data_IF_266208769015
#
_entry.id   IF_266208769015
#
_cell.length_a   1.000
_cell.length_b   1.000
_cell.length_c   1.000
_cell.angle_alpha   90.00
_cell.angle_beta   90.00
_cell.angle_gamma   90.00
#
_symmetry.space_group_name_H-M   'P 1'
#
loop_
_entity.id
_entity.type
_entity.pdbx_description
1 polymer ?
#
# COMPACT_ATOMS: atom_id res chain seq x y z
N UNK A 1 -29.77 6.05 -13.98
CA UNK A 1 -28.56 6.35 -12.47
C UNK A 1 -29.40 6.19 -11.34
N UNK A 2 -29.58 4.86 -11.02
CA UNK A 2 -30.50 4.45 -9.88
C UNK A 2 -29.72 4.60 -8.48
N UNK A 3 -29.88 5.15 -7.97
CA UNK A 3 -30.01 4.37 -6.20
C UNK A 3 -28.50 3.81 -5.19
N UNK A 4 -27.51 4.70 -5.43
CA UNK A 4 -26.50 4.32 -4.83
C UNK A 4 -26.50 5.24 -3.56
N UNK A 5 -26.17 4.60 -2.40
CA UNK A 5 -26.26 5.30 -1.29
C UNK A 5 -24.73 5.38 -0.71
N UNK A 6 -24.21 6.39 -0.06
CA UNK A 6 -23.22 6.94 0.32
C UNK A 6 -22.49 5.73 1.47
N UNK A 7 -21.69 5.23 2.12
CA UNK A 7 -21.39 4.46 3.17
C UNK A 7 -21.89 5.10 4.52
N UNK A 8 -21.79 6.12 4.66
CA UNK A 8 -22.38 6.85 5.70
C UNK A 8 -23.53 7.32 6.02
N UNK A 9 -24.06 6.52 4.54
CA UNK A 9 -25.83 7.23 5.18
C UNK A 9 -26.55 5.33 5.44
N UNK A 10 -25.36 4.64 5.21
CA UNK A 10 -26.51 3.57 6.52
C UNK A 10 -26.50 3.31 7.69
N UNK A 11 -27.27 2.59 8.37
CA UNK A 11 -27.49 2.75 9.95
C UNK A 11 -26.03 1.94 10.41
N UNK A 12 -25.77 2.32 11.50
CA UNK A 12 -24.65 1.83 12.28
C UNK A 12 -24.67 0.27 11.81
N UNK A 13 -25.55 -0.56 12.50
CA UNK A 13 -25.60 -2.12 12.00
C UNK A 13 -25.46 -2.65 10.68
N UNK A 14 -25.82 -2.24 9.56
CA UNK A 14 -25.63 -1.94 7.88
C UNK A 14 -24.30 -1.92 7.97
N UNK A 15 -23.41 -0.90 8.76
CA UNK A 15 -22.02 -0.94 8.47
C UNK A 15 -21.12 -1.94 9.01
N UNK A 16 -21.74 -2.15 10.12
CA UNK A 16 -20.73 -3.48 10.94
C UNK A 16 -21.40 -4.71 10.25
N UNK A 17 -22.43 -5.01 9.40
CA UNK A 17 -22.24 -6.03 9.04
C UNK A 17 -21.62 -6.46 7.78
N UNK A 18 -21.57 -5.10 6.95
CA UNK A 18 -20.32 -5.03 5.89
C UNK A 18 -18.99 -4.90 6.22
N UNK A 19 -18.62 -4.44 7.08
CA UNK A 19 -17.44 -4.48 7.83
C UNK A 19 -17.22 -6.03 7.98
N UNK A 20 -18.19 -6.62 8.86
CA UNK A 20 -17.64 -7.78 9.28
C UNK A 20 -17.77 -9.14 7.86
N UNK A 21 -18.63 -8.90 7.18
CA UNK A 21 -18.59 -9.57 5.69
C UNK A 21 -17.31 -9.66 4.61
N UNK A 22 -17.23 -8.36 4.95
CA UNK A 22 -15.79 -7.94 4.34
C UNK A 22 -14.23 -8.74 4.67
N UNK A 23 -14.09 -8.63 6.32
CA UNK A 23 -13.19 -9.23 6.97
C UNK A 23 -13.86 -10.26 6.82
N UNK A 24 -14.38 -11.44 7.04
CA UNK A 24 -14.53 -12.93 6.81
C UNK A 24 -14.43 -13.37 5.30
N UNK A 25 -14.47 -12.40 4.29
CA UNK A 25 -13.86 -12.75 2.99
C UNK A 25 -12.94 -12.85 2.69
N UNK A 26 -11.92 -11.82 2.82
CA UNK A 26 -10.50 -11.89 2.98
C UNK A 26 -10.23 -13.07 3.97
N UNK A 27 -10.48 -13.17 4.90
CA UNK A 27 -9.92 -14.27 5.98
C UNK A 27 -9.93 -15.87 5.16
N UNK A 28 -11.55 -16.10 4.41
CA UNK A 28 -11.54 -17.11 3.97
C UNK A 28 -10.99 -17.53 3.10
N UNK A 29 -10.01 -16.08 2.27
CA UNK A 29 -9.41 -16.44 0.73
C UNK A 29 -7.92 -16.28 1.49
N UNK A 30 -7.73 -16.27 2.55
CA UNK A 30 -6.25 -16.44 2.83
C UNK A 30 -5.26 -14.99 3.11
N UNK A 31 -6.47 -13.67 3.07
CA UNK A 31 -5.78 -12.55 3.12
C UNK A 31 -6.49 -12.01 4.27
N UNK A 32 -6.65 -12.52 5.13
CA UNK A 32 -6.97 -11.71 6.72
C UNK A 32 -5.62 -10.83 7.29
N UNK A 33 -4.37 -11.14 6.77
CA UNK A 33 -3.69 -9.68 6.96
C UNK A 33 -4.02 -8.39 6.49
N UNK A 34 -5.24 -8.15 5.38
CA UNK A 34 -5.44 -7.02 5.07
C UNK A 34 -6.91 -6.75 6.07
N UNK A 35 -6.84 -5.69 7.09
CA UNK A 35 -7.92 -5.53 8.10
C UNK A 35 -8.80 -4.01 7.61
N UNK A 36 -10.27 -4.45 7.15
CA UNK A 36 -11.24 -3.31 6.34
C UNK A 36 -10.95 -2.61 8.03
N UNK A 37 -11.14 -1.08 8.19
CA UNK A 37 -11.85 -0.01 8.99
C UNK A 37 -12.90 0.47 8.50
N UNK A 38 -14.10 0.91 9.45
CA UNK A 38 -15.01 1.87 9.03
C UNK A 38 -13.87 2.87 9.64
N UNK A 39 -13.97 4.12 9.11
CA UNK A 39 -13.10 5.17 9.37
C UNK A 39 -14.44 6.29 9.34
N UNK A 40 -14.57 6.92 10.70
CA UNK A 40 -15.51 8.03 10.56
C UNK A 40 -14.46 9.29 10.98
N UNK A 41 -14.47 10.51 10.38
CA UNK A 41 -13.70 11.88 10.68
C UNK A 41 -15.28 12.66 11.08
N UNK A 42 -15.28 13.56 11.70
CA UNK A 42 -15.81 14.76 11.61
C UNK A 42 -14.76 15.92 12.21
N UNK A 43 -15.00 16.91 11.48
CA UNK A 43 -14.24 18.59 11.70
C UNK A 43 -15.44 19.15 12.18
N UNK A 44 -15.03 19.64 13.24
CA UNK A 44 -15.85 20.27 14.12
C UNK A 44 -15.21 22.19 13.97
N UNK A 45 -15.36 22.91 13.71
CA UNK A 45 -14.97 24.22 13.73
C UNK A 45 -15.86 24.65 14.95
N UNK A 46 -15.35 25.30 15.85
CA UNK A 46 -15.60 25.98 17.39
C UNK A 46 -16.53 26.91 16.80
N UNK A 47 -15.82 28.19 16.06
CA UNK A 47 -16.94 29.09 15.34
C UNK A 47 -17.75 29.05 14.42
N UNK A 48 -18.03 27.81 13.43
CA UNK A 48 -19.03 27.94 12.46
C UNK A 48 -19.83 26.62 12.63
N UNK A 49 -20.83 27.21 12.42
CA UNK A 49 -22.38 26.06 12.54
C UNK A 49 -21.97 24.95 11.44
N UNK A 50 -20.89 24.64 10.30
CA UNK A 50 -21.45 23.67 9.81
C UNK A 50 -20.25 22.70 10.23
N UNK A 51 -20.51 21.53 10.52
CA UNK A 51 -19.76 20.80 10.61
C UNK A 51 -19.21 19.62 9.12
N UNK A 52 -18.18 19.17 9.06
CA UNK A 52 -17.94 18.12 7.58
C UNK A 52 -17.50 16.67 8.75
N UNK A 53 -18.48 15.94 7.87
CA UNK A 53 -18.59 14.90 8.28
C UNK A 53 -18.13 13.79 7.06
N UNK A 54 -17.28 12.69 7.13
CA UNK A 54 -16.73 11.71 6.26
C UNK A 54 -16.72 10.44 7.20
N UNK A 55 -17.26 9.37 6.42
CA UNK A 55 -17.72 8.04 6.75
C UNK A 55 -17.37 7.26 5.63
N UNK A 56 -16.50 6.41 5.62
CA UNK A 56 -15.69 5.23 4.67
C UNK A 56 -15.36 4.23 5.30
N UNK A 57 -15.67 3.31 4.26
CA UNK A 57 -15.20 2.02 4.45
C UNK A 57 -13.27 1.69 3.89
N UNK A 58 -12.46 1.52 4.53
CA UNK A 58 -11.20 1.31 3.79
C UNK A 58 -10.62 -0.27 4.11
N UNK A 59 -10.06 -0.55 3.20
CA UNK A 59 -9.58 -2.09 2.77
C UNK A 59 -8.55 -1.94 2.33
N UNK A 60 -7.22 -1.74 2.66
CA UNK A 60 -6.04 -1.24 1.92
C UNK A 60 -4.77 -2.22 2.60
N UNK A 61 -4.29 -2.71 1.29
CA UNK A 61 -3.27 -3.92 1.45
C UNK A 61 -2.68 -4.29 0.19
N UNK A 62 -1.11 -5.29 1.25
CA UNK A 62 -0.47 -6.08 -0.30
C UNK A 62 -0.79 -7.18 0.02
N UNK A 63 -0.61 -7.43 -1.31
CA UNK A 63 -0.66 -8.99 -1.23
C UNK A 63 0.53 -9.90 -2.35
N UNK A 64 0.98 -11.14 -1.72
CA UNK A 64 2.42 -11.78 -2.48
C UNK A 64 1.53 -12.17 -4.03
N UNK A 65 2.54 -12.43 -4.76
CA UNK A 65 2.47 -12.72 -6.50
C UNK A 65 1.55 -14.10 -6.00
N UNK A 66 1.48 -14.92 -5.08
CA UNK A 66 0.84 -16.57 -5.14
C UNK A 66 -0.80 -16.11 -4.87
N UNK A 67 -0.78 -15.03 -3.91
CA UNK A 67 -2.34 -14.77 -3.46
C UNK A 67 -2.41 -13.78 -4.42
N UNK A 68 -2.54 -13.04 -5.95
CA UNK A 68 -2.54 -11.95 -7.19
C UNK A 68 -4.09 -12.21 -6.90
N UNK A 69 -4.20 -13.99 -7.34
CA UNK A 69 -5.62 -14.68 -7.85
C UNK A 69 -6.66 -14.65 -7.32
N UNK A 70 -6.29 -14.74 -5.95
CA UNK A 70 -7.18 -14.66 -4.34
C UNK A 70 -7.51 -13.26 -4.13
N UNK A 71 -6.88 -12.43 -4.27
CA UNK A 71 -6.98 -11.18 -4.34
C UNK A 71 -8.02 -10.24 -5.27
N UNK A 72 -7.56 -10.87 -6.61
CA UNK A 72 -8.67 -10.45 -8.03
C UNK A 72 -10.06 -11.17 -7.50
N UNK A 73 -10.24 -12.24 -7.15
CA UNK A 73 -11.73 -12.90 -7.03
C UNK A 73 -12.10 -12.23 -5.77
N UNK A 74 -11.29 -12.05 -4.57
CA UNK A 74 -12.18 -11.29 -3.60
C UNK A 74 -12.75 -9.92 -3.93
N UNK A 75 -11.60 -8.83 -4.80
CA UNK A 75 -12.28 -7.58 -4.85
C UNK A 75 -13.48 -8.15 -6.18
N UNK A 76 -13.73 -8.79 -6.88
CA UNK A 76 -14.91 -8.98 -7.74
C UNK A 76 -16.19 -9.26 -6.47
N UNK A 77 -15.60 -10.46 -5.82
CA UNK A 77 -16.58 -10.96 -4.86
C UNK A 77 -17.37 -9.66 -3.98
N UNK A 78 -16.14 -8.68 -3.43
CA UNK A 78 -16.86 -7.90 -2.28
C UNK A 78 -17.21 -6.95 -3.31
N UNK A 79 -17.31 -6.34 -4.86
CA UNK A 79 -17.49 -5.14 -5.73
C UNK A 79 -19.37 -5.85 -5.86
N UNK A 80 -19.35 -7.46 -6.13
CA UNK A 80 -20.47 -7.59 -6.12
C UNK A 80 -21.33 -7.94 -5.49
N UNK A 81 -21.48 -7.70 -4.08
CA UNK A 81 -22.07 -8.62 -3.30
C UNK A 81 -21.91 -7.61 -1.92
N UNK A 82 -20.71 -7.42 -1.43
CA UNK A 82 -21.30 -6.65 -0.09
C UNK A 82 -21.00 -4.99 -0.47
N UNK A 83 -20.72 -4.71 -1.14
CA UNK A 83 -20.05 -3.13 -1.88
C UNK A 83 -21.29 -2.92 -2.82
N UNK A 84 -21.83 -3.93 -3.13
CA UNK A 84 -23.59 -3.64 -4.34
C UNK A 84 -24.56 -2.71 -3.74
N UNK A 85 -24.46 -1.59 -4.17
CA UNK A 85 -25.23 -0.46 -4.35
C UNK A 85 -24.96 0.58 -3.56
N UNK A 86 -23.45 0.41 -3.16
CA UNK A 86 -22.73 1.51 -2.18
C UNK A 86 -22.00 2.38 -3.02
N UNK A 87 -21.98 4.16 -2.89
CA UNK A 87 -21.11 5.10 -3.72
C UNK A 87 -19.57 4.58 -3.42
N UNK A 88 -18.89 4.45 -4.51
CA UNK A 88 -17.62 3.83 -4.49
C UNK A 88 -16.31 5.18 -4.20
N UNK A 89 -16.86 6.31 -3.88
CA UNK A 89 -16.37 7.24 -3.58
C UNK A 89 -16.42 7.28 -1.36
N UNK A 90 -17.17 6.55 -1.68
CA UNK A 90 -17.20 6.37 0.27
C UNK A 90 -16.31 5.25 0.90
N UNK A 91 -16.24 4.50 -0.10
CA UNK A 91 -15.07 2.79 0.09
C UNK A 91 -14.00 3.18 -0.88
N UNK A 92 -12.68 3.24 0.20
CA UNK A 92 -11.38 2.70 -0.16
C UNK A 92 -11.26 1.19 -0.57
N UNK A 93 -10.92 0.41 -1.39
CA UNK A 93 -10.97 -1.01 -1.78
C UNK A 93 -9.85 -1.11 -2.14
N UNK A 94 -8.67 -1.38 -2.29
CA UNK A 94 -7.47 -1.45 -2.43
C UNK A 94 -6.49 -2.41 -2.41
N UNK A 95 -6.24 -3.39 -2.99
CA UNK A 95 -5.24 -4.85 -2.47
C UNK A 95 -4.34 -5.18 -3.88
N UNK A 96 -3.12 -4.49 -3.56
CA UNK A 96 -2.03 -4.45 -4.40
C UNK A 96 -1.30 -5.73 -4.60
N UNK A 97 -1.18 -5.81 -5.26
CA UNK A 97 0.16 -7.09 -5.60
C UNK A 97 1.44 -6.44 -4.90
N UNK A 98 2.26 -7.19 -4.06
CA UNK A 98 3.65 -6.68 -4.00
C UNK A 98 4.27 -8.07 -4.21
N UNK A 99 5.62 -8.36 -5.06
CA UNK A 99 6.30 -8.85 -4.89
C UNK A 99 7.13 -8.87 -4.07
N UNK A 100 7.74 -9.64 -3.33
CA UNK A 100 8.36 -10.04 -2.17
C UNK A 100 9.95 -11.00 -2.20
N UNK A 101 10.57 -10.55 -1.54
CA UNK A 101 11.64 -11.60 -1.46
C UNK A 101 10.84 -13.18 -0.74
N UNK A 102 10.96 -14.38 -1.31
CA UNK A 102 10.90 -15.41 -1.22
C UNK A 102 9.65 -15.57 -1.78
N UNK A 103 8.88 -15.19 -2.20
CA UNK A 103 7.29 -15.41 -3.44
C UNK A 103 8.74 -16.11 -4.90
N UNK A 104 7.79 -16.81 -5.05
CA UNK A 104 8.13 -17.70 -6.38
C UNK A 104 7.64 -16.13 -7.95
N UNK A 105 8.38 -16.68 -8.83
CA UNK A 105 8.46 -15.56 -10.01
C UNK A 105 7.10 -15.71 -9.99
N UNK A 106 6.54 -14.29 -11.06
CA UNK A 106 5.38 -14.25 -11.77
C UNK A 106 5.53 -14.60 -13.06
N UNK A 107 4.97 -15.91 -13.71
CA UNK A 107 5.61 -15.50 -15.61
C UNK A 107 5.31 -14.04 -16.16
N UNK A 108 6.19 -13.52 -16.74
CA UNK A 108 5.77 -12.32 -18.20
C UNK A 108 5.51 -12.71 -19.05
N UNK A 109 4.60 -12.49 -19.00
CA UNK A 109 3.57 -13.09 -20.41
C UNK A 109 3.89 -11.43 -21.83
N UNK A 110 3.35 -11.41 -22.28
CA UNK A 110 3.14 -10.61 -23.04
C UNK A 110 4.45 -9.28 -23.81
N UNK A 111 5.56 -9.74 -23.73
CA UNK A 111 6.74 -9.02 -23.64
C UNK A 111 7.38 -9.42 -25.18
N UNK A 112 7.96 -8.19 -26.16
CA UNK A 112 8.43 -8.34 -27.50
C UNK A 112 9.63 -8.29 -27.60
N UNK A 113 10.46 -9.82 -28.16
CA UNK A 113 11.51 -9.80 -28.48
C UNK A 113 11.89 -8.77 -29.58
N UNK A 114 13.28 -8.01 -29.12
CA UNK A 114 13.25 -7.16 -29.39
C UNK A 114 14.16 -7.51 -31.16
N UNK A 115 14.27 -8.64 -31.27
CA UNK A 115 15.18 -9.18 -32.12
C UNK A 115 14.38 -9.63 -33.55
N UNK A 116 13.45 -10.15 -33.10
CA UNK A 116 12.46 -10.60 -33.66
C UNK A 116 10.84 -10.14 -34.14
N UNK A 117 10.34 -9.14 -33.16
CA UNK A 117 9.59 -8.46 -33.03
C UNK A 117 8.36 -9.39 -32.31
N UNK A 118 8.67 -10.80 -31.74
CA UNK A 118 7.22 -11.89 -31.82
C UNK A 118 7.05 -11.23 -29.95
N UNK A 119 6.13 -12.22 -29.58
CA UNK A 119 5.30 -11.77 -28.45
C UNK A 119 5.95 -13.39 -27.62
N UNK A 120 6.48 -12.89 -26.43
CA UNK A 120 7.01 -14.01 -25.45
C UNK A 120 6.37 -14.29 -24.54
N UNK A 121 6.46 -15.41 -23.67
CA UNK A 121 6.25 -15.13 -22.34
C UNK A 121 8.05 -15.82 -21.24
N UNK A 122 7.97 -15.26 -20.38
CA UNK A 122 8.87 -15.57 -19.84
C UNK A 122 8.47 -16.21 -18.25
N UNK A 123 8.84 -17.20 -18.26
CA UNK A 123 8.87 -18.45 -17.18
C UNK A 123 10.02 -18.68 -16.91
N UNK A 124 9.92 -19.41 -15.57
CA UNK A 124 11.12 -19.72 -14.61
C UNK A 124 11.28 -21.31 -14.38
N UNK A 125 12.17 -22.08 -15.03
CA UNK A 125 12.23 -22.88 -15.41
C UNK A 125 13.55 -24.23 -13.97
N UNK A 126 13.05 -25.76 -13.60
CA UNK A 126 13.65 -25.75 -12.53
C UNK A 126 14.93 -25.88 -12.51
N UNK A 127 16.39 -25.42 -11.84
CA UNK A 127 17.50 -25.46 -11.93
C UNK A 127 18.21 -24.06 -12.07
N UNK A 128 17.25 -23.33 -12.60
CA UNK A 128 18.02 -22.14 -13.81
C UNK A 128 17.87 -20.67 -12.99
N UNK A 129 18.78 -19.82 -12.91
CA UNK A 129 18.75 -18.82 -12.11
C UNK A 129 18.33 -17.49 -12.96
N UNK A 130 17.49 -16.31 -12.70
CA UNK A 130 17.14 -15.71 -13.92
C UNK A 130 17.53 -14.22 -13.42
N UNK A 131 18.17 -13.06 -13.76
CA UNK A 131 18.26 -12.02 -13.51
C UNK A 131 17.39 -11.34 -14.46
N UNK A 132 16.16 -11.01 -13.71
CA UNK A 132 15.37 -9.60 -14.56
C UNK A 132 16.03 -8.42 -14.68
N UNK A 133 16.51 -7.56 -15.22
CA UNK A 133 17.34 -6.24 -15.31
C UNK A 133 16.14 -4.98 -16.44
N UNK A 134 15.34 -4.17 -15.29
CA UNK A 134 14.46 -3.39 -16.14
C UNK A 134 15.42 -1.74 -16.26
N UNK A 135 15.30 -1.40 -17.86
CA UNK A 135 16.09 -0.75 -18.08
C UNK A 135 15.41 0.20 -19.25
N UNK A 136 16.10 1.25 -19.48
CA UNK A 136 15.84 2.16 -20.41
C UNK A 136 16.99 2.86 -21.35
N UNK A 137 16.72 2.64 -22.75
CA UNK A 137 18.47 3.54 -23.27
C UNK A 137 18.10 5.08 -23.01
N UNK A 138 16.78 5.59 -22.61
CA UNK A 138 17.27 6.96 -21.85
C UNK A 138 17.77 7.61 -20.65
N UNK A 139 17.66 5.93 -19.64
CA UNK A 139 18.41 5.90 -18.72
C UNK A 139 19.67 5.59 -18.06
N UNK A 140 20.73 6.97 -18.41
CA UNK A 140 21.45 6.91 -18.14
C UNK A 140 22.23 5.84 -16.77
N UNK A 141 21.89 5.90 -15.55
CA UNK A 141 22.34 5.07 -14.52
C UNK A 141 22.14 3.47 -15.02
N UNK A 142 21.53 3.30 -15.95
CA UNK A 142 21.02 1.65 -16.64
C UNK A 142 22.30 1.04 -17.74
N UNK A 143 23.05 2.18 -18.08
CA UNK A 143 24.23 1.89 -18.54
C UNK A 143 25.44 0.96 -18.02
N UNK A 144 25.92 1.25 -16.92
CA UNK A 144 26.65 0.40 -16.71
C UNK A 144 26.39 -0.76 -15.80
N UNK A 145 25.26 -1.16 -15.28
CA UNK A 145 24.73 -2.64 -15.30
C UNK A 145 24.66 -3.10 -15.92
N UNK A 146 23.88 -2.47 -17.07
CA UNK A 146 23.68 -3.16 -18.49
C UNK A 146 25.08 -3.88 -19.12
N UNK A 147 25.97 -3.31 -19.47
CA UNK A 147 27.81 -3.31 -20.01
C UNK A 147 27.87 -4.70 -18.51
N UNK A 148 27.77 -4.19 -17.56
CA UNK A 148 27.98 -5.56 -16.76
C UNK A 148 27.66 -6.70 -16.92
N UNK A 149 26.23 -6.68 -16.48
CA UNK A 149 25.21 -8.20 -17.48
C UNK A 149 26.05 -8.78 -19.01
N UNK A 150 26.11 -7.94 -19.70
CA UNK A 150 27.06 -8.41 -21.04
C UNK A 150 28.32 -8.60 -20.45
N UNK A 151 29.27 -8.15 -19.47
CA UNK A 151 30.58 -8.66 -19.58
C UNK A 151 30.60 -10.00 -18.47
N UNK A 152 29.25 -10.18 -17.54
CA UNK A 152 29.21 -11.25 -16.86
C UNK A 152 29.34 -12.62 -17.72
N UNK A 153 28.34 -12.44 -18.88
CA UNK A 153 28.05 -13.08 -19.87
C UNK A 153 29.46 -13.92 -20.58
N UNK A 154 29.67 -12.68 -21.11
CA UNK A 154 31.01 -12.96 -21.72
C UNK A 154 32.05 -13.65 -20.92
N UNK A 155 31.96 -13.23 -19.59
CA UNK A 155 33.28 -14.26 -18.94
C UNK A 155 32.27 -15.95 -18.55
N UNK A 156 31.49 -16.01 -18.25
CA UNK A 156 30.56 -17.62 -17.33
C UNK A 156 30.05 -17.57 -18.61
N UNK A 157 29.46 -17.33 -19.69
CA UNK A 157 28.63 -17.62 -20.40
C UNK A 157 28.95 -19.61 -20.48
N UNK A 158 30.15 -19.85 -21.27
CA UNK A 158 30.28 -21.16 -21.34
C UNK A 158 30.27 -21.93 -19.94
N UNK A 159 30.34 -21.39 -19.20
CA UNK A 159 30.58 -22.37 -17.76
C UNK A 159 29.07 -22.10 -17.43
N UNK A 160 28.02 -21.41 -17.28
CA UNK A 160 27.10 -21.59 -16.70
C UNK A 160 26.21 -21.97 -17.64
N UNK A 161 25.76 -21.95 -19.09
CA UNK A 161 24.93 -22.63 -19.98
C UNK A 161 23.47 -22.20 -19.84
N UNK A 162 22.90 -22.85 -19.71
CA UNK A 162 21.72 -23.16 -19.88
C UNK A 162 21.17 -22.65 -18.66
N UNK A 163 21.78 -22.86 -17.55
CA UNK A 163 21.51 -22.46 -16.01
C UNK A 163 21.42 -20.98 -15.42
N UNK A 164 22.04 -20.28 -16.50
CA UNK A 164 21.59 -18.75 -16.49
C UNK A 164 20.96 -17.93 -17.19
N UNK A 165 20.02 -17.14 -16.72
CA UNK A 165 19.31 -16.49 -17.78
C UNK A 165 19.60 -14.84 -17.22
N UNK A 166 20.32 -14.06 -17.66
CA UNK A 166 20.29 -12.34 -17.47
C UNK A 166 19.31 -11.62 -18.60
N UNK A 167 18.19 -11.43 -18.31
CA UNK A 167 17.28 -10.44 -19.24
C UNK A 167 16.82 -9.23 -18.74
N UNK A 168 17.40 -8.38 -19.82
CA UNK A 168 17.33 -6.61 -20.00
C UNK A 168 15.50 -6.67 -20.66
N UNK A 169 14.86 -6.37 -19.64
CA UNK A 169 13.44 -5.43 -20.06
C UNK A 169 13.08 -4.56 -20.03
N UNK A 170 13.22 -3.73 -21.20
CA UNK A 170 13.18 -2.36 -21.78
C UNK A 170 11.95 -1.49 -21.45
N UNK A 171 11.94 -0.44 -21.04
CA UNK A 171 10.63 0.20 -20.49
C UNK A 171 10.58 1.28 -21.73
N UNK A 172 11.25 1.42 -22.51
CA UNK A 172 11.03 2.50 -23.56
C UNK A 172 9.66 2.30 -24.61
N UNK A 173 8.91 3.31 -25.18
CA UNK A 173 8.12 3.63 -25.69
C UNK A 173 7.77 2.42 -27.00
N UNK A 174 8.50 2.21 -27.58
CA UNK A 174 8.80 1.08 -28.79
C UNK A 174 10.08 -0.03 -28.40
N UNK A 175 10.26 -0.63 -29.44
CA UNK A 175 11.49 -1.46 -29.84
C UNK A 175 12.60 -1.13 -30.40
N UNK A 176 12.13 -0.58 -31.67
CA UNK A 176 13.22 0.23 -32.41
C UNK A 176 14.57 0.99 -31.82
N UNK A 177 13.92 1.79 -30.99
CA UNK A 177 15.55 2.42 -30.13
C UNK A 177 16.37 1.67 -29.40
N UNK A 178 15.35 0.55 -28.72
CA UNK A 178 16.36 -0.14 -28.00
C UNK A 178 17.27 -1.58 -28.70
N UNK A 179 16.71 -1.83 -30.02
CA UNK A 179 17.51 -2.84 -30.78
C UNK A 179 18.48 -2.39 -31.23
N UNK A 180 18.28 -0.43 -31.70
CA UNK A 180 19.59 0.01 -32.02
C UNK A 180 20.54 0.55 -31.01
N UNK A 181 19.98 0.86 -29.99
CA UNK A 181 21.21 1.08 -29.03
C UNK A 181 21.92 -0.66 -28.41
N UNK A 182 21.23 -1.46 -28.17
CA UNK A 182 22.01 -2.87 -27.78
C UNK A 182 23.08 -3.14 -29.05
N UNK A 183 22.85 -2.74 -30.13
CA UNK A 183 23.38 -3.55 -31.05
C UNK A 183 24.60 -2.10 -31.41
N UNK A 184 24.32 -0.80 -30.69
CA UNK A 184 25.49 0.19 -30.76
C UNK A 184 26.86 -0.29 -29.33
N UNK A 185 25.79 -0.55 -28.56
CA UNK A 185 26.62 -1.60 -27.07
C UNK A 185 27.97 -2.46 -27.23
N UNK A 186 26.97 -3.38 -27.89
CA UNK A 186 27.61 -4.64 -28.18
C UNK A 186 26.96 -5.40 -27.04
N UNK A 187 25.77 -5.53 -26.50
CA UNK A 187 24.97 -6.04 -25.46
C UNK A 187 23.72 -7.31 -25.88
N UNK A 188 24.43 -7.88 -26.95
CA UNK A 188 23.68 -9.14 -27.56
C UNK A 188 23.82 -10.07 -27.30
N UNK A 189 24.46 -10.44 -26.02
CA UNK A 189 24.52 -11.63 -25.14
C UNK A 189 23.66 -11.95 -24.29
N UNK A 190 22.96 -10.50 -23.54
CA UNK A 190 21.93 -10.40 -23.06
C UNK A 190 20.88 -10.72 -23.93
N UNK A 191 19.80 -11.35 -22.97
CA UNK A 191 18.25 -11.64 -24.12
C UNK A 191 17.40 -10.41 -23.14
N UNK A 192 17.12 -9.82 -24.52
CA UNK A 192 16.31 -8.43 -24.62
C UNK A 192 14.71 -8.38 -24.94
N UNK A 193 14.43 -8.33 -24.23
CA UNK A 193 12.70 -7.99 -24.85
C UNK A 193 12.31 -6.42 -24.03
N UNK A 194 10.97 -5.86 -25.09
CA UNK A 194 10.16 -5.07 -24.48
C UNK A 194 8.67 -5.04 -24.18
N UNK A 195 8.30 -4.33 -23.21
CA UNK A 195 7.25 -4.04 -22.85
C UNK A 195 6.93 -2.34 -22.64
N UNK A 196 6.05 -1.90 -24.11
CA UNK A 196 5.76 -0.04 -23.61
C UNK A 196 4.19 -0.24 -23.27
N UNK A 197 4.10 0.72 -21.74
CA UNK A 197 2.64 1.32 -21.28
C UNK A 197 2.41 0.65 -20.75
N UNK A 198 2.44 -0.46 -19.54
CA UNK A 198 1.88 -0.81 -18.58
C UNK A 198 1.99 -2.79 -18.67
N UNK A 199 2.65 -3.30 -17.89
CA UNK A 199 2.29 -4.74 -16.71
C UNK A 199 3.46 -5.11 -16.28
N UNK A 200 5.24 -5.28 -16.96
CA UNK A 200 5.86 -5.88 -16.49
C UNK A 200 6.02 -5.17 -15.59
N UNK A 201 6.63 -4.03 -15.37
CA UNK A 201 6.95 -2.80 -14.15
C UNK A 201 5.86 -3.19 -13.17
N UNK A 202 4.62 -3.28 -13.27
CA UNK A 202 3.57 -3.18 -12.28
C UNK A 202 3.20 -4.46 -11.50
N UNK A 203 3.32 -5.94 -12.42
CA UNK A 203 3.74 -6.85 -12.36
C UNK A 203 4.88 -6.81 -11.08
N UNK A 204 5.76 -6.54 -11.19
CA UNK A 204 7.12 -6.51 -11.17
C UNK A 204 7.05 -5.43 -9.73
N UNK A 205 6.41 -4.58 -9.47
CA UNK A 205 6.56 -3.34 -8.21
C UNK A 205 7.65 -2.41 -8.65
N UNK A 206 7.92 -2.27 -10.22
CA UNK A 206 8.94 -1.54 -10.70
C UNK A 206 8.64 -0.21 -10.75
N UNK A 207 8.83 0.68 -9.35
CA UNK A 207 8.55 2.47 -9.71
C UNK A 207 9.62 3.29 -10.11
N UNK A 208 10.76 2.48 -10.62
CA UNK A 208 12.11 3.55 -11.45
C UNK A 208 12.73 2.21 -11.84
N UNK A 209 13.73 3.25 -12.28
CA UNK A 209 14.99 2.30 -13.40
C UNK A 209 16.61 2.91 -13.28
N UNK A 210 17.38 1.90 -12.81
CA UNK A 210 17.59 0.60 -13.28
C UNK A 210 16.97 -0.27 -11.95
N UNK A 211 16.45 -1.10 -11.81
CA UNK A 211 15.77 -2.17 -11.33
C UNK A 211 16.16 -3.54 -11.42
N UNK A 212 16.39 -4.49 -10.20
CA UNK A 212 16.65 -5.70 -11.02
C UNK A 212 15.91 -6.38 -9.75
N UNK A 213 15.54 -7.99 -10.66
CA UNK A 213 14.97 -8.69 -9.58
C UNK A 213 15.58 -10.14 -9.68
N UNK A 214 16.28 -10.50 -9.26
CA UNK A 214 17.13 -11.73 -8.90
C UNK A 214 15.72 -13.07 -8.86
N UNK A 215 16.30 -14.46 -9.20
CA UNK A 215 15.22 -15.61 -9.08
C UNK A 215 16.31 -16.62 -9.03
N UNK A 216 16.00 -17.17 -7.90
CA UNK A 216 16.86 -18.86 -7.40
C UNK A 216 16.29 -19.82 -8.58
N UNK A 217 17.40 -20.97 -8.44
CA UNK A 217 17.47 -22.30 -9.45
C UNK A 217 15.71 -23.23 -8.77
N UNK A 218 14.91 -22.60 -7.37
CA UNK A 218 13.58 -23.00 -7.07
C UNK A 218 12.87 -22.20 -7.84
N UNK A 219 13.02 -21.09 -8.49
CA UNK A 219 11.70 -20.22 -9.37
C UNK A 219 11.51 -19.26 -8.64
N UNK A 220 12.35 -18.81 -6.80
CA UNK A 220 12.15 -18.01 -5.68
C UNK A 220 12.44 -16.88 -6.09
N UNK A 221 12.13 -15.56 -5.71
CA UNK A 221 12.69 -14.23 -5.95
C UNK A 221 13.87 -13.72 -4.43
N UNK A 222 14.95 -14.17 -4.81
CA UNK A 222 15.79 -13.95 -3.32
C UNK A 222 16.56 -12.04 -3.33
N UNK A 223 15.97 -11.27 -4.76
CA UNK A 223 16.54 -9.95 -4.61
C UNK A 223 15.23 -8.98 -5.18
N UNK A 224 15.13 -7.79 -4.91
CA UNK A 224 14.42 -7.08 -5.76
C UNK A 224 14.81 -5.65 -5.16
N UNK A 225 15.78 -4.75 -6.23
CA UNK A 225 15.90 -3.61 -5.87
C UNK A 225 17.24 -2.95 -6.75
N UNK A 226 18.11 -2.19 -6.36
CA UNK A 226 18.93 -1.39 -7.59
C UNK A 226 20.32 -2.16 -7.55
N UNK A 227 20.38 -2.59 -9.15
CA UNK A 227 21.26 -3.58 -9.12
C UNK A 227 22.89 -3.58 -8.68
N UNK A 228 23.48 -1.99 -8.10
CA UNK A 228 24.25 -1.50 -7.35
C UNK A 228 24.65 -1.67 -5.95
N UNK A 229 23.28 -2.57 -5.25
CA UNK A 229 23.15 -2.91 -4.07
C UNK A 229 23.77 -4.37 -3.86
N UNK A 230 24.23 -4.70 -5.16
CA UNK A 230 24.85 -5.97 -4.82
C UNK A 230 25.75 -6.97 -5.67
N UNK A 231 26.81 -7.72 -5.23
CA UNK A 231 27.68 -8.41 -6.13
C UNK A 231 26.80 -9.61 -6.97
N UNK A 232 25.90 -8.99 -8.38
CA UNK A 232 24.75 -9.90 -9.01
C UNK A 232 25.53 -10.96 -9.19
N UNK A 233 27.26 -10.92 -9.88
CA UNK A 233 27.91 -12.19 -10.71
C UNK A 233 27.93 -13.65 -9.23
N UNK A 234 28.37 -12.81 -7.98
CA UNK A 234 28.78 -13.50 -7.10
C UNK A 234 27.24 -14.11 -6.40
N UNK A 235 26.32 -13.67 -6.46
CA UNK A 235 25.46 -13.68 -5.68
C UNK A 235 24.56 -15.07 -6.77
N UNK A 236 25.13 -14.90 -8.27
CA UNK A 236 24.23 -16.14 -9.41
C UNK A 236 25.06 -17.22 -9.03
N UNK A 237 26.32 -17.11 -9.34
CA UNK A 237 27.55 -18.44 -8.02
C UNK A 237 27.14 -18.63 -7.45
N UNK A 238 26.82 -18.12 -6.10
CA UNK A 238 25.83 -19.33 -4.73
C UNK A 238 24.67 -19.66 -5.16
N UNK A 239 23.77 -19.14 -5.84
CA UNK A 239 22.47 -19.77 -6.17
C UNK A 239 22.77 -21.07 -6.53
N UNK A 240 23.66 -20.79 -7.54
CA UNK A 240 24.08 -22.04 -8.58
C UNK A 240 24.93 -23.43 -7.81
N UNK A 241 25.25 -23.13 -6.53
CA UNK A 241 25.75 -23.86 -5.58
C UNK A 241 24.61 -24.24 -4.74
N UNK A 242 23.67 -23.75 -4.54
CA UNK A 242 22.62 -24.47 -3.98
C UNK A 242 22.72 -23.60 -2.59
N UNK A 243 23.27 -22.37 -2.35
CA UNK A 243 23.53 -21.66 -1.14
C UNK A 243 22.36 -20.46 -1.34
N UNK A 244 21.92 -20.22 0.09
CA UNK A 244 21.27 -19.10 0.18
C UNK A 244 22.06 -17.61 0.54
N UNK A 245 21.86 -16.80 0.17
CA UNK A 245 21.95 -15.57 0.10
C UNK A 245 22.48 -15.18 1.15
N UNK A 246 23.00 -13.96 1.48
CA UNK A 246 23.29 -13.49 2.71
C UNK A 246 22.96 -11.98 2.49
N UNK A 247 22.76 -11.43 3.73
CA UNK A 247 21.88 -9.96 3.42
C UNK A 247 20.80 -9.64 2.67
N UNK A 248 20.13 -10.82 2.74
CA UNK A 248 18.63 -10.21 1.78
C UNK A 248 17.28 -9.28 2.30
N UNK A 249 17.78 -8.31 2.46
CA UNK A 249 16.62 -7.50 2.95
C UNK A 249 15.49 -7.58 2.30
N UNK A 250 14.65 -8.57 2.80
CA UNK A 250 12.93 -9.29 2.17
C UNK A 250 12.25 -9.47 3.49
N UNK A 251 12.52 -8.79 4.86
CA UNK A 251 11.79 -9.00 5.55
C UNK A 251 12.62 -7.74 6.98
N UNK A 252 11.87 -6.64 6.30
CA UNK A 252 11.66 -5.43 7.12
C UNK A 252 10.06 -6.18 7.21
N UNK A 253 10.20 -6.85 8.18
CA UNK A 253 8.73 -6.88 9.22
C UNK A 253 8.21 -5.21 9.65
N UNK A 254 7.45 -4.64 8.66
CA UNK A 254 6.90 -2.82 8.85
C UNK A 254 6.56 -2.96 10.22
N UNK A 255 7.30 -3.74 11.30
CA UNK A 255 6.64 -3.09 12.53
C UNK A 255 7.10 -1.64 12.17
N UNK A 256 6.35 -0.89 11.56
CA UNK A 256 6.21 0.39 11.39
C UNK A 256 5.96 0.61 13.08
N UNK A 257 6.57 1.23 13.80
CA UNK A 257 6.18 1.67 15.39
C UNK A 257 4.87 2.35 15.20
N UNK A 258 3.48 1.29 15.17
CA UNK A 258 2.40 2.07 15.74
C UNK A 258 2.81 2.13 17.12
N UNK A 259 3.20 3.82 17.48
CA UNK A 259 3.07 4.39 18.98
C UNK A 259 1.85 3.77 19.37
N UNK A 260 1.44 2.59 20.13
CA UNK A 260 0.88 2.22 20.89
C UNK A 260 -1.23 2.60 20.68
N UNK A 261 -1.31 2.36 19.57
CA UNK A 261 -2.89 2.75 19.19
C UNK A 261 -3.36 1.64 20.68
N UNK A 262 -3.89 2.02 21.40
CA UNK A 262 -4.82 0.93 22.40
C UNK A 262 -6.11 1.17 21.32
N UNK A 263 -6.28 0.24 21.07
CA UNK A 263 -7.69 -0.64 20.00
C UNK A 263 -8.68 -1.27 21.38
N UNK A 264 -9.88 -1.13 21.53
CA UNK A 264 -10.39 -2.09 22.72
C UNK A 264 -11.12 -2.72 22.23
N UNK A 265 -11.07 -4.20 22.88
CA UNK A 265 -12.34 -5.31 22.00
C UNK A 265 -14.04 -4.75 22.85
N UNK A 266 -14.61 -4.84 22.09
CA UNK A 266 -15.73 -3.96 22.35
C UNK A 266 -16.73 -5.31 21.61
N UNK A 267 -18.26 -5.51 22.18
CA UNK A 267 -19.26 -6.03 22.08
C UNK A 267 -20.44 -5.06 20.85
N UNK A 268 -20.88 -5.62 20.00
CA UNK A 268 -22.06 -4.72 19.44
C UNK A 268 -22.83 -3.56 19.37
N UNK A 269 -22.81 -3.93 21.14
CA UNK A 269 -24.00 -3.20 22.06
C UNK A 269 -23.22 -1.79 22.71
N UNK A 270 -21.51 -2.30 22.92
CA UNK A 270 -20.58 -1.28 23.47
C UNK A 270 -20.51 -0.34 22.42
N UNK A 271 -20.37 -0.91 21.18
CA UNK A 271 -20.15 -0.48 20.05
C UNK A 271 -20.85 0.67 19.02
N UNK A 272 -22.23 0.23 19.98
CA UNK A 272 -22.83 1.11 19.34
C UNK A 272 -23.08 2.43 20.13
N UNK A 273 -23.15 2.16 21.56
CA UNK A 273 -22.99 3.39 22.34
C UNK A 273 -21.97 4.26 22.27
N UNK A 274 -20.49 3.62 21.88
CA UNK A 274 -19.76 4.39 21.17
C UNK A 274 -20.11 5.44 20.55
N UNK A 275 -20.83 4.81 18.95
CA UNK A 275 -20.94 5.52 18.47
C UNK A 275 -21.70 6.59 18.32
N UNK A 276 -22.61 6.44 19.62
CA UNK A 276 -24.09 7.29 20.31
C UNK A 276 -22.89 8.37 20.90
N UNK A 277 -22.27 7.83 21.88
CA UNK A 277 -20.90 9.19 22.32
C UNK A 277 -20.20 9.61 21.52
N UNK A 278 -19.89 9.31 20.53
CA UNK A 278 -19.16 10.24 19.52
C UNK A 278 -19.84 11.00 18.59
N UNK A 279 -20.97 10.60 18.30
CA UNK A 279 -22.21 11.56 17.94
C UNK A 279 -22.59 12.66 18.57
N UNK A 280 -22.79 12.37 19.96
CA UNK A 280 -23.29 13.44 20.92
C UNK A 280 -22.24 14.23 20.81
N UNK A 281 -20.51 14.00 21.39
CA UNK A 281 -19.35 14.65 21.40
C UNK A 281 -19.34 15.85 20.02
N UNK A 282 -19.72 15.52 19.22
CA UNK A 282 -19.47 16.12 17.86
C UNK A 282 -20.67 17.05 18.44
N UNK A 283 -21.68 16.52 18.43
CA UNK A 283 -22.98 17.85 19.11
C UNK A 283 -22.82 18.90 19.86
N UNK A 284 -21.77 18.30 20.96
CA UNK A 284 -21.97 18.78 22.11
C UNK A 284 -20.51 20.44 21.85
N UNK A 285 -19.63 19.80 21.15
CA UNK A 285 -18.74 20.31 20.60
C UNK A 285 -19.60 21.94 20.33
N UNK A 286 -20.31 21.90 19.42
CA UNK A 286 -20.88 22.69 18.08
C UNK A 286 -21.83 23.79 19.52
N UNK A 287 -22.48 22.73 20.34
CA UNK A 287 -23.47 23.93 21.32
C UNK A 287 -22.72 24.66 22.57
N UNK A 288 -21.36 24.03 22.62
CA UNK A 288 -20.65 25.09 23.81
C UNK A 288 -20.50 26.12 23.62
N UNK A 289 -21.00 27.40 24.50
CA UNK A 289 -20.72 28.60 24.19
C UNK A 289 -19.50 28.49 25.26
N UNK A 290 -18.80 27.96 26.06
CA UNK A 290 -17.63 28.70 26.63
C UNK A 290 -16.89 28.35 25.73
N UNK A 291 -16.62 27.21 24.72
CA UNK A 291 -15.69 27.07 23.95
C UNK A 291 -15.53 27.72 22.59
N UNK A 292 -16.72 28.22 22.15
CA UNK A 292 -16.89 29.53 21.63
C UNK A 292 -16.69 30.67 21.74
N UNK A 293 -16.59 30.88 22.87
CA UNK A 293 -16.05 32.10 23.84
C UNK A 293 -14.09 32.20 23.39
N UNK A 294 -13.91 31.06 24.21
CA UNK A 294 -12.48 31.08 24.17
C UNK A 294 -11.61 31.14 22.63
N UNK A 295 -12.36 30.09 22.52
CA UNK A 295 -11.53 30.17 20.73
C UNK A 295 -11.98 31.62 19.50
N UNK A 296 -12.67 32.57 19.94
CA UNK A 296 -13.37 33.47 19.22
C UNK A 296 -12.16 34.29 18.61
N UNK A 297 -10.84 34.60 19.30
CA UNK A 297 -9.55 35.13 18.81
C UNK A 297 -8.88 34.57 18.51
N UNK A 298 -9.01 33.26 17.89
CA UNK A 298 -7.76 32.38 17.10
C UNK A 298 -8.67 32.32 15.50
N UNK A 299 -7.18 32.32 14.45
CA UNK A 299 -7.64 32.27 13.38
C UNK A 299 -8.23 30.89 12.78
N UNK A 300 -7.57 29.76 13.15
CA UNK A 300 -8.20 28.65 12.91
C UNK A 300 -8.15 27.97 14.48
N UNK A 301 -9.82 27.06 14.27
CA UNK A 301 -9.96 26.73 15.63
C UNK A 301 -11.11 25.45 15.38
N UNK A 302 -10.83 24.25 14.66
CA UNK A 302 -11.24 23.27 14.40
C UNK A 302 -11.14 22.09 15.47
N UNK A 303 -11.51 20.93 15.60
CA UNK A 303 -11.68 19.79 16.48
C UNK A 303 -12.11 18.86 15.64
N UNK A 304 -10.77 18.34 15.21
CA UNK A 304 -10.97 16.90 13.99
C UNK A 304 -11.25 15.83 14.85
N UNK A 305 -12.77 15.15 15.12
CA UNK A 305 -12.72 13.64 16.13
C UNK A 305 -12.72 12.34 15.00
N UNK A 306 -12.16 11.40 14.95
CA UNK A 306 -11.68 10.61 14.05
C UNK A 306 -11.73 9.12 15.46
N UNK A 307 -12.82 8.12 14.69
CA UNK A 307 -13.14 6.69 15.28
C UNK A 307 -12.76 5.74 13.93
N UNK A 308 -11.99 4.87 14.46
CA UNK A 308 -11.93 3.84 13.72
C UNK A 308 -12.27 2.54 14.66
N UNK A 309 -13.17 1.68 13.71
CA UNK A 309 -13.47 0.22 13.72
C UNK A 309 -13.06 -0.79 12.87
N UNK A 310 -12.22 -1.57 13.39
CA UNK A 310 -11.98 -2.63 12.73
C UNK A 310 -12.55 -3.74 13.05
N UNK A 311 -12.52 -5.35 12.36
CA UNK A 311 -13.20 -6.75 12.88
C UNK A 311 -12.05 -7.85 12.77
N UNK A 312 -11.75 -8.02 13.63
CA UNK A 312 -10.53 -9.28 13.80
C UNK A 312 -10.47 -10.47 14.70
N UNK A 313 -10.52 -11.56 14.43
CA UNK A 313 -10.83 -12.23 15.22
C UNK A 313 -12.26 -12.56 16.04
N UNK A 314 -12.93 -12.20 15.29
CA UNK A 314 -14.60 -12.95 15.63
C UNK A 314 -14.95 -11.41 16.32
N UNK A 315 -13.80 -10.71 16.63
CA UNK A 315 -13.72 -9.07 17.59
C UNK A 315 -13.98 -7.72 16.70
N UNK A 316 -15.11 -6.75 17.66
CA UNK A 316 -14.76 -5.31 17.05
C UNK A 316 -14.29 -5.08 17.85
N UNK A 317 -12.54 -4.01 16.79
CA UNK A 317 -11.72 -3.12 17.66
C UNK A 317 -12.32 -1.62 17.68
N UNK A 318 -12.39 -0.89 18.66
CA UNK A 318 -12.69 0.53 18.28
C UNK A 318 -11.50 1.51 18.88
N UNK A 319 -11.05 2.32 18.16
CA UNK A 319 -10.42 3.29 18.76
C UNK A 319 -10.67 4.75 18.59
N UNK A 320 -10.73 5.61 19.12
CA UNK A 320 -11.36 7.23 18.86
C UNK A 320 -10.57 8.00 19.14
N UNK A 321 -10.06 8.93 18.29
CA UNK A 321 -8.97 9.58 18.65
C UNK A 321 -9.24 11.77 18.36
N UNK A 322 -8.70 12.41 18.91
CA UNK A 322 -9.37 13.74 18.65
C UNK A 322 -7.81 14.25 18.24
N UNK A 323 -7.74 15.00 17.35
CA UNK A 323 -6.83 15.65 16.62
C UNK A 323 -6.96 17.22 16.84
N UNK A 324 -6.82 18.52 17.62
CA UNK A 324 -6.81 19.93 18.13
C UNK A 324 -6.34 20.66 16.61
N UNK A 325 -6.84 21.69 16.09
CA UNK A 325 -6.73 22.41 15.09
C UNK A 325 -5.92 23.90 15.80
N UNK A 326 -4.98 24.28 16.63
CA UNK A 326 -5.39 25.75 17.36
C UNK A 326 -4.30 26.81 16.65
N UNK A 327 -4.90 28.12 15.58
CA UNK A 327 -3.83 28.99 15.51
C UNK A 327 -4.63 30.45 15.77
N UNK A 328 -3.62 31.20 16.55
CA UNK A 328 -3.51 32.23 17.47
C UNK A 328 -2.49 32.47 18.06
N UNK A 329 -3.17 34.09 19.36
CA UNK A 329 -2.03 34.33 19.89
C UNK A 329 -2.29 33.01 20.83
N UNK A 330 -0.76 33.43 21.81
CA UNK A 330 -0.69 32.04 22.70
C UNK A 330 -1.47 32.20 23.71
N UNK A 331 -1.63 33.07 24.27
CA UNK A 331 -2.85 33.09 25.93
C UNK A 331 -4.15 32.65 25.11
N UNK A 332 -4.78 32.99 23.89
CA UNK A 332 -5.85 32.49 23.06
C UNK A 332 -5.82 30.85 23.42
N UNK A 333 -4.62 30.77 22.64
CA UNK A 333 -4.58 29.14 22.68
C UNK A 333 -4.73 28.23 24.02
N UNK A 334 -3.67 28.65 24.65
CA UNK A 334 -3.96 27.89 25.93
C UNK A 334 -4.78 27.91 26.99
N UNK A 335 -6.19 29.33 26.81
CA UNK A 335 -7.05 28.80 27.56
C UNK A 335 -8.08 28.47 26.73
N UNK A 336 -7.96 28.41 25.10
CA UNK A 336 -8.93 27.23 24.45
C UNK A 336 -8.39 25.57 24.89
N UNK A 337 -7.44 25.09 24.66
CA UNK A 337 -7.04 24.14 25.55
C UNK A 337 -7.51 23.29 26.61
N UNK A 338 -7.46 24.39 27.75
CA UNK A 338 -8.11 23.64 28.98
C UNK A 338 -9.75 23.70 28.60
N UNK A 339 -10.52 24.57 27.94
CA UNK A 339 -12.06 24.15 27.65
C UNK A 339 -11.89 22.90 27.06
N UNK A 340 -11.22 22.57 25.92
CA UNK A 340 -11.70 21.38 25.18
C UNK A 340 -11.22 20.44 26.02
N UNK A 341 -10.38 20.41 26.75
CA UNK A 341 -9.46 19.17 27.62
C UNK A 341 -10.71 18.99 28.28
N UNK A 342 -10.83 19.45 29.32
CA UNK A 342 -12.32 19.78 29.67
C UNK A 342 -13.38 18.92 29.03
N UNK A 343 -14.40 19.54 28.41
CA UNK A 343 -14.98 18.95 27.80
C UNK A 343 -14.86 17.39 27.08
N UNK A 344 -13.77 17.21 26.68
CA UNK A 344 -12.99 15.84 26.26
C UNK A 344 -12.98 14.69 27.49
N UNK A 345 -12.38 15.51 28.73
CA UNK A 345 -12.80 14.63 29.77
C UNK A 345 -14.33 14.30 30.54
N UNK A 346 -14.93 14.92 30.47
CA UNK A 346 -16.34 14.72 30.73
C UNK A 346 -17.21 13.97 29.57
N UNK A 347 -16.47 13.71 28.22
CA UNK A 347 -17.11 12.55 27.44
C UNK A 347 -16.62 11.20 28.12
N UNK A 348 -15.86 10.84 28.80
CA UNK A 348 -15.26 9.64 29.54
C UNK A 348 -15.31 8.51 27.95
N UNK A 349 -14.59 9.04 26.91
CA UNK A 349 -14.48 8.40 25.60
C UNK A 349 -12.81 8.48 25.94
N UNK A 350 -11.82 7.31 25.90
CA UNK A 350 -10.49 7.16 25.89
C UNK A 350 -9.84 7.99 24.69
N UNK A 351 -10.09 9.41 24.57
CA UNK A 351 -9.66 10.33 23.55
C UNK A 351 -8.50 10.45 23.35
N UNK A 352 -7.45 10.18 22.73
CA UNK A 352 -5.92 10.39 22.81
C UNK A 352 -5.88 12.05 22.16
N UNK A 353 -5.62 12.76 22.71
CA UNK A 353 -5.39 13.93 22.35
C UNK A 353 -4.23 14.47 21.78
N UNK A 354 -4.00 14.94 20.33
CA UNK A 354 -2.84 15.47 19.76
C UNK A 354 -3.39 16.97 19.09
N UNK A 355 -2.27 18.00 19.36
CA UNK A 355 -2.62 18.85 19.59
C UNK A 355 -1.40 19.65 18.24
N UNK A 356 -1.97 19.97 17.49
CA UNK A 356 -0.88 20.86 16.47
C UNK A 356 -1.70 21.97 16.37
N UNK A 357 -0.60 22.98 16.82
CA UNK A 357 -0.93 24.71 17.30
C UNK A 357 0.42 24.82 16.32
N UNK A 358 -0.11 26.30 15.55
CA UNK A 358 0.90 27.11 14.85
C UNK A 358 0.99 28.91 15.42
N UNK A 359 1.68 28.74 16.07
CA UNK A 359 1.77 30.59 16.43
C UNK A 359 2.14 31.67 15.58
N UNK A 360 0.53 32.28 15.16
CA UNK A 360 0.48 33.39 14.24
C UNK A 360 1.99 34.49 14.21
#
# INVERSE_FOLDING_TARGET
MQGQKDFGSLTDDEQLQKLKELSELLISNGLGHIKPKIFDQVVCPLKAPTIMRQTALLAEGSVVAEQKAAADKVKKEANQTILAGINPRTVQFEIECKLAVGTPMIDITEVIDINTEEEHTISHKPGQVILLDFWATWCPPCQAPMAHNQEMLEHNGAKWGDKVRIIGISIDQTVPPVLKHVKAKGWEKVEHFHRAGSSSSEDYGVKGVPHVVLIDTNGKIVYIGHPASRKLEQDIETLLKGEALKGVAGGEEDEEDEETAVFNDVDVTQLCQEVAKFKDAVEGLQKNEELKKASASLQRDFVVLVRETKFDNGKYLSKVENINVLVGGETAVEESKVHIQKFLDDFKGNFKSTWKVQKA
#
